data_IF_312874576367
#
_entry.id   IF_312874576367
#
_cell.length_a   1.000
_cell.length_b   1.000
_cell.length_c   1.000
_cell.angle_alpha   90.00
_cell.angle_beta   90.00
_cell.angle_gamma   90.00
#
_symmetry.space_group_name_H-M   'P 1'
#
loop_
_entity.id
_entity.type
_entity.pdbx_description
1 polymer ?
#
# COMPACT_ATOMS: atom_id res chain seq x y z
N UNK A 1 13.36 8.02 21.08
CA UNK A 1 12.79 7.91 19.62
C UNK A 1 12.65 6.24 19.53
N UNK A 2 11.55 5.27 20.03
CA UNK A 2 11.27 3.65 20.02
C UNK A 2 11.22 3.62 18.10
N UNK A 3 12.10 2.56 17.62
CA UNK A 3 12.06 2.31 16.50
C UNK A 3 10.17 1.59 16.18
N UNK A 4 9.60 2.34 14.95
CA UNK A 4 8.10 2.08 14.41
C UNK A 4 7.87 0.63 14.50
N UNK A 5 6.93 0.23 14.86
CA UNK A 5 6.15 -1.33 14.91
C UNK A 5 6.44 -1.38 13.13
N UNK A 6 6.40 -2.91 12.93
CA UNK A 6 6.34 -3.57 11.80
C UNK A 6 4.91 -3.18 11.26
N UNK A 7 3.87 -3.24 12.31
CA UNK A 7 2.54 -2.85 11.27
C UNK A 7 2.53 -1.36 10.89
N UNK A 8 2.87 -0.24 11.84
CA UNK A 8 2.94 1.02 11.57
C UNK A 8 3.78 1.31 10.48
N UNK A 9 4.65 0.60 10.20
CA UNK A 9 5.49 0.76 9.21
C UNK A 9 4.88 0.35 8.05
N UNK A 10 4.50 -0.83 7.68
CA UNK A 10 3.19 -1.41 7.05
C UNK A 10 2.51 -0.38 6.62
N UNK A 11 1.62 -0.44 7.37
CA UNK A 11 0.07 0.83 7.23
C UNK A 11 1.21 2.32 6.68
N UNK A 12 2.12 2.44 7.03
CA UNK A 12 2.78 3.71 6.42
C UNK A 12 3.16 3.42 4.53
N UNK A 13 3.67 2.16 4.39
CA UNK A 13 3.86 1.70 2.89
C UNK A 13 2.99 1.14 2.08
N UNK A 14 2.13 1.56 2.64
CA UNK A 14 0.59 1.16 1.71
C UNK A 14 0.47 2.39 1.61
N UNK A 15 -0.27 3.10 2.68
CA UNK A 15 -0.62 4.72 2.16
C UNK A 15 0.24 5.86 1.15
N UNK A 16 1.62 5.10 1.38
CA UNK A 16 1.90 5.44 0.08
C UNK A 16 2.10 5.16 -1.08
N UNK A 17 1.96 4.17 -1.43
CA UNK A 17 1.80 3.05 -2.70
C UNK A 17 -0.12 3.70 -3.22
N UNK A 18 -0.48 3.92 -2.31
CA UNK A 18 -2.36 4.43 -2.39
C UNK A 18 -1.68 6.34 -3.23
N UNK A 19 -1.10 6.73 -2.51
CA UNK A 19 -0.55 8.31 -2.81
C UNK A 19 0.13 8.47 -3.95
N UNK A 20 0.87 6.95 -4.31
CA UNK A 20 1.33 6.86 -5.45
C UNK A 20 0.56 6.61 -6.41
N UNK A 21 -0.12 5.50 -6.45
CA UNK A 21 -1.22 5.39 -7.88
C UNK A 21 -2.59 6.33 -7.66
N UNK A 22 -2.53 7.61 -6.99
CA UNK A 22 -3.47 8.51 -7.15
C UNK A 22 -3.18 10.03 -7.99
N UNK A 23 -1.77 10.05 -7.34
CA UNK A 23 -0.97 10.51 -8.21
C UNK A 23 -0.20 10.42 -9.48
N UNK A 24 -0.16 9.30 -10.13
CA UNK A 24 -0.07 8.42 -11.38
C UNK A 24 -1.43 8.50 -12.08
N UNK A 25 -2.28 8.20 -12.07
CA UNK A 25 -3.78 8.33 -12.10
C UNK A 25 -4.09 9.68 -12.85
N UNK A 26 -3.71 10.82 -12.09
CA UNK A 26 -4.17 11.65 -12.42
C UNK A 26 -3.12 12.20 -13.13
N UNK A 27 -1.82 11.99 -13.25
CA UNK A 27 -1.13 12.28 -14.79
C UNK A 27 -1.50 11.45 -15.90
N UNK A 28 -2.10 10.51 -16.11
CA UNK A 28 -2.17 9.24 -16.77
C UNK A 28 -3.85 10.02 -17.63
N UNK A 29 -4.76 10.69 -16.38
CA UNK A 29 -5.82 11.34 -17.24
C UNK A 29 -5.59 12.81 -17.51
N UNK A 30 -4.08 12.85 -17.02
CA UNK A 30 -4.04 15.01 -17.41
C UNK A 30 -3.51 14.54 -19.23
N UNK A 31 -2.69 13.76 -19.22
CA UNK A 31 -1.82 13.30 -20.90
C UNK A 31 -3.00 13.37 -21.87
N UNK A 32 -4.02 12.25 -21.17
CA UNK A 32 -5.01 11.72 -21.83
C UNK A 32 -5.66 12.73 -22.87
N UNK A 33 -5.74 13.39 -21.71
CA UNK A 33 -7.09 14.82 -21.54
C UNK A 33 -6.09 15.35 -22.89
N UNK A 34 -4.96 15.57 -22.50
CA UNK A 34 -4.15 16.76 -24.04
C UNK A 34 -4.02 16.29 -24.93
N UNK A 35 -4.84 14.99 -25.56
CA UNK A 35 -5.18 13.96 -26.89
C UNK A 35 -6.18 14.22 -26.92
N UNK A 36 -7.38 13.86 -26.11
CA UNK A 36 -9.14 13.52 -26.21
C UNK A 36 -9.06 14.70 -25.33
N UNK A 37 -9.52 15.80 -25.24
CA UNK A 37 -10.50 16.92 -24.11
C UNK A 37 -11.47 16.28 -24.22
N UNK A 38 -12.08 16.02 -23.09
CA UNK A 38 -12.80 15.76 -22.55
C UNK A 38 -13.14 14.21 -21.61
N UNK A 39 -12.08 13.24 -21.35
CA UNK A 39 -12.13 12.02 -21.44
C UNK A 39 -12.27 12.47 -19.46
N UNK A 40 -13.04 11.09 -19.11
CA UNK A 40 -13.58 11.05 -17.59
C UNK A 40 -12.62 9.88 -17.52
N UNK A 41 -12.45 9.75 -15.73
CA UNK A 41 -11.32 9.10 -15.15
C UNK A 41 -11.82 7.75 -15.65
N UNK A 42 -12.93 7.30 -15.61
CA UNK A 42 -14.17 5.87 -15.95
C UNK A 42 -13.40 5.74 -17.58
N UNK A 43 -13.18 6.74 -18.86
CA UNK A 43 -12.97 6.02 -19.91
C UNK A 43 -11.23 5.54 -19.83
N UNK A 44 -10.48 6.51 -18.34
CA UNK A 44 -9.21 5.40 -18.63
C UNK A 44 -8.90 4.14 -18.43
N UNK A 45 -10.13 3.47 -18.00
CA UNK A 45 -10.22 1.92 -17.38
C UNK A 45 -10.62 1.21 -18.59
N UNK A 46 -10.97 1.78 -19.77
CA UNK A 46 -10.62 0.83 -21.30
C UNK A 46 -10.27 1.78 -22.68
N UNK A 47 -8.79 2.05 -22.08
CA UNK A 47 -8.06 2.79 -23.35
C UNK A 47 -8.42 2.38 -24.75
N UNK A 48 -8.99 1.41 -24.85
CA UNK A 48 -9.21 0.69 -26.19
C UNK A 48 -10.19 0.97 -26.72
N UNK A 49 -11.40 1.85 -25.89
CA UNK A 49 -12.00 2.40 -26.64
C UNK A 49 -12.50 3.62 -26.95
N UNK A 50 -10.74 4.20 -27.18
CA UNK A 50 -10.64 5.38 -27.42
C UNK A 50 -8.94 5.22 -28.41
N UNK A 51 -9.20 4.87 -30.03
CA UNK A 51 -8.33 4.26 -30.32
C UNK A 51 -7.13 5.62 -30.97
N UNK A 52 -7.68 6.46 -31.03
CA UNK A 52 -7.45 8.21 -31.19
C UNK A 52 -6.07 8.72 -29.71
N UNK A 53 -6.13 7.28 -28.44
CA UNK A 53 -5.32 7.36 -27.68
C UNK A 53 -4.12 6.96 -27.79
N UNK A 54 -3.79 7.26 -28.98
CA UNK A 54 -2.44 6.73 -29.48
C UNK A 54 -0.75 7.17 -28.96
N UNK A 55 -0.34 7.44 -28.24
CA UNK A 55 0.70 8.57 -27.33
C UNK A 55 2.04 7.29 -26.85
N UNK A 56 3.07 7.39 -27.08
CA UNK A 56 4.34 7.14 -26.14
C UNK A 56 4.38 7.37 -25.15
N UNK A 57 4.39 8.58 -24.79
CA UNK A 57 4.38 9.47 -23.35
C UNK A 57 2.94 8.72 -22.96
N UNK A 58 1.76 8.65 -23.18
CA UNK A 58 0.86 8.56 -22.35
C UNK A 58 0.91 6.77 -22.03
N UNK A 59 1.34 5.97 -22.96
CA UNK A 59 1.25 4.60 -22.77
C UNK A 59 2.35 3.93 -21.96
N UNK A 60 3.98 4.88 -22.09
CA UNK A 60 4.71 4.54 -20.77
C UNK A 60 3.98 4.81 -19.22
N UNK A 61 3.25 6.26 -19.30
CA UNK A 61 2.59 6.23 -18.07
C UNK A 61 1.52 5.49 -17.03
N UNK A 62 0.76 4.97 -18.42
CA UNK A 62 -0.42 4.32 -18.26
C UNK A 62 0.75 2.39 -17.89
N UNK A 63 1.33 2.10 -18.09
CA UNK A 63 2.05 1.00 -17.74
C UNK A 63 2.71 1.11 -16.65
N UNK A 64 3.38 2.60 -16.25
CA UNK A 64 3.24 2.81 -14.90
C UNK A 64 2.67 2.63 -13.64
N UNK A 65 1.12 3.17 -14.29
CA UNK A 65 0.07 3.31 -13.51
C UNK A 65 -0.42 1.24 -13.19
N UNK A 66 -0.52 0.67 -14.19
CA UNK A 66 -0.60 -0.98 -14.28
C UNK A 66 0.78 -1.59 -12.89
N UNK A 67 1.63 -0.79 -13.51
CA UNK A 67 2.91 -1.48 -12.15
C UNK A 67 2.48 -1.15 -10.45
N UNK A 68 2.24 0.15 -10.32
CA UNK A 68 1.84 1.03 -9.12
C UNK A 68 0.24 -0.25 -8.72
N UNK A 69 -0.24 -0.04 -9.80
CA UNK A 69 -1.72 -0.91 -8.79
C UNK A 69 -1.40 -2.63 -8.63
N UNK A 70 -0.16 -3.38 -9.50
CA UNK A 70 0.17 -4.70 -9.33
C UNK A 70 0.75 -4.70 -7.84
N UNK A 71 1.67 -3.76 -7.14
CA UNK A 71 1.68 -3.43 -6.08
C UNK A 71 1.35 -3.93 -4.94
N UNK A 72 0.11 -2.62 -5.71
CA UNK A 72 -0.72 -2.54 -4.33
C UNK A 72 -1.79 -3.54 -4.12
N UNK A 73 -2.05 -4.23 -5.31
CA UNK A 73 -2.95 -5.45 -4.84
C UNK A 73 -2.22 -6.75 -4.34
N UNK A 74 -0.51 -6.49 -4.60
CA UNK A 74 0.59 -7.93 -3.57
C UNK A 74 0.41 -7.35 -2.28
N UNK A 75 0.37 -6.19 -1.91
CA UNK A 75 0.78 -5.30 -0.34
C UNK A 75 -0.94 -5.86 0.42
N UNK A 76 -1.89 -5.33 -1.04
CA UNK A 76 -3.37 -6.08 0.02
C UNK A 76 -3.27 -7.73 -0.01
N UNK A 77 -2.74 -8.19 -0.83
CA UNK A 77 -3.09 -9.82 -0.27
C UNK A 77 -2.05 -10.05 0.87
N UNK A 78 -0.70 -9.74 1.06
CA UNK A 78 -0.15 -9.58 2.23
C UNK A 78 -0.89 -9.05 3.65
N UNK A 79 -1.69 -8.15 3.53
CA UNK A 79 -1.92 -7.42 5.08
C UNK A 79 -2.23 -8.49 5.81
N UNK A 80 -3.23 -9.58 5.75
CA UNK A 80 -4.01 -10.79 6.31
C UNK A 80 -2.42 -11.42 6.99
N UNK A 81 -1.62 -11.56 6.42
CA UNK A 81 0.02 -12.45 6.82
C UNK A 81 0.69 -11.38 7.58
N UNK A 82 0.59 -10.44 7.38
CA UNK A 82 1.30 -9.08 8.10
C UNK A 82 0.83 -8.66 9.57
N UNK A 83 -0.32 -8.77 9.43
CA UNK A 83 -1.49 -7.81 10.90
C UNK A 83 -1.44 -8.84 11.45
N UNK A 84 -1.34 -10.03 11.19
CA UNK A 84 -2.03 -11.59 11.96
C UNK A 84 -0.49 -11.93 12.87
N UNK A 85 1.01 -11.49 12.34
CA UNK A 85 1.92 -11.98 13.08
C UNK A 85 2.69 -10.91 13.54
N UNK A 86 1.80 -9.66 13.74
CA UNK A 86 2.37 -8.78 14.92
C UNK A 86 1.51 -8.88 15.95
N UNK A 87 0.60 -9.86 16.01
CA UNK A 87 -0.10 -9.87 17.70
C UNK A 87 0.07 -11.28 18.33
N UNK A 88 1.48 -12.15 17.54
CA UNK A 88 1.99 -13.00 18.31
C UNK A 88 3.03 -12.48 18.76
N UNK A 89 3.88 -11.23 18.55
CA UNK A 89 5.32 -10.95 19.33
C UNK A 89 4.74 -10.00 19.94
N UNK A 90 3.61 -9.30 19.89
CA UNK A 90 3.17 -8.37 20.89
C UNK A 90 2.65 -9.77 22.55
N UNK A 91 1.65 -10.27 22.23
CA UNK A 91 1.22 -11.16 23.62
C UNK A 91 2.46 -12.36 23.78
N UNK A 92 3.79 -12.72 23.41
CA UNK A 92 4.50 -13.27 23.88
C UNK A 92 5.41 -12.33 24.60
N UNK A 93 5.42 -11.18 24.13
CA UNK A 93 6.71 -10.16 25.12
C UNK A 93 5.78 -9.81 26.76
N UNK A 94 4.39 -9.32 26.86
CA UNK A 94 3.79 -9.10 27.61
C UNK A 94 3.85 -10.25 28.63
N UNK A 95 3.44 -11.58 28.09
CA UNK A 95 3.45 -12.54 28.94
C UNK A 95 4.60 -13.37 29.47
N UNK A 96 5.94 -12.75 29.01
CA UNK A 96 7.19 -12.51 29.33
C UNK A 96 7.58 -12.13 30.52
N UNK A 97 7.32 -10.41 30.28
CA UNK A 97 6.73 -9.74 31.31
C UNK A 97 6.12 -9.69 32.26
N UNK A 98 4.78 -10.53 32.15
CA UNK A 98 3.99 -11.16 33.74
C UNK A 98 4.81 -12.76 34.60
N UNK A 99 5.08 -13.50 33.54
CA UNK A 99 5.73 -14.22 34.49
C UNK A 99 7.43 -14.00 35.10
N UNK A 100 7.93 -12.73 34.58
CA UNK A 100 9.18 -12.31 35.40
C UNK A 100 8.66 -11.66 36.94
N UNK A 101 7.85 -10.88 36.29
CA UNK A 101 6.95 -10.29 37.54
C UNK A 101 6.29 -11.28 38.64
N UNK A 102 5.92 -12.68 38.44
CA UNK A 102 5.51 -13.55 39.03
C UNK A 102 6.57 -14.45 39.75
N UNK A 103 7.84 -14.54 39.31
CA UNK A 103 8.53 -15.16 39.74
C UNK A 103 9.42 -14.36 40.65
N UNK A 104 9.77 -13.22 40.38
CA UNK A 104 10.15 -11.91 41.47
C UNK A 104 8.88 -11.94 43.08
N UNK A 105 7.67 -11.37 42.81
CA UNK A 105 6.98 -12.09 43.88
C UNK A 105 6.93 -13.31 44.51
N UNK A 106 7.00 -14.61 43.83
CA UNK A 106 7.02 -15.75 44.83
C UNK A 106 8.16 -16.15 44.98
N UNK A 107 9.51 -15.06 44.77
CA UNK A 107 11.00 -15.73 45.44
C UNK A 107 11.55 -14.88 46.54
N UNK A 108 10.94 -13.83 47.12
CA UNK A 108 11.16 -13.49 48.44
C UNK A 108 10.47 -13.73 49.56
N UNK A 109 10.58 -14.80 49.90
CA UNK A 109 10.14 -15.64 51.20
C UNK A 109 11.49 -16.42 51.96
#
# INVERSE_FOLDING_TARGET
MSAPDARQLFERVLSLVEAMEENQRQKVLSLARRLLPGLTPEDIRNPHDFPDLDDPDWHFEDGQLTGIQSVRFALRALSGEVLSHGDEGASRADQHQEDAEEAEQTGGR
#
